data_IF_141511250069
#
_entry.id   IF_141511250069
#
_cell.length_a   1.000
_cell.length_b   1.000
_cell.length_c   1.000
_cell.angle_alpha   90.00
_cell.angle_beta   90.00
_cell.angle_gamma   90.00
#
_symmetry.space_group_name_H-M   'P 1'
#
loop_
_entity.id
_entity.type
_entity.pdbx_description
1 polymer ?
#
# COMPACT_ATOMS: atom_id res chain seq x y z
N UNK A 1 -5.28 -17.91 -0.47
CA UNK A 1 -5.79 -16.78 0.52
C UNK A 1 -5.73 -17.16 1.42
N UNK A 2 -5.24 -16.81 2.76
CA UNK A 2 -5.58 -17.28 4.24
C UNK A 2 -7.14 -17.05 4.75
N UNK A 3 -7.72 -18.18 4.92
CA UNK A 3 -8.75 -17.87 5.69
C UNK A 3 -9.20 -17.14 6.98
N UNK A 4 -8.07 -16.39 7.20
CA UNK A 4 -8.25 -15.97 8.47
C UNK A 4 -7.58 -14.11 8.59
N UNK A 5 -8.76 -13.71 9.48
CA UNK A 5 -8.62 -12.37 9.34
C UNK A 5 -6.71 -12.17 9.99
N UNK A 6 -6.44 -10.89 9.69
CA UNK A 6 -4.90 -10.32 9.57
C UNK A 6 -5.19 -8.77 10.43
N UNK A 7 -4.69 -8.90 11.63
CA UNK A 7 -4.46 -7.64 12.64
C UNK A 7 -2.85 -7.08 11.70
N UNK A 8 -2.81 -5.65 11.34
CA UNK A 8 -1.71 -4.99 10.92
C UNK A 8 -0.82 -4.47 12.13
N UNK A 9 -0.62 -5.71 13.32
CA UNK A 9 0.17 -5.32 14.38
C UNK A 9 0.67 -7.09 14.93
N UNK A 10 1.58 -7.12 15.38
CA UNK A 10 2.06 -8.07 16.05
C UNK A 10 2.96 -7.58 17.28
N UNK A 11 2.50 -9.14 18.20
CA UNK A 11 2.95 -9.03 19.39
C UNK A 11 4.97 -9.04 19.78
N UNK A 12 5.16 -8.54 20.11
CA UNK A 12 6.75 -8.52 20.57
C UNK A 12 6.75 -9.15 22.44
N UNK A 13 7.27 -10.30 22.45
CA UNK A 13 7.59 -10.99 23.64
C UNK A 13 8.49 -10.77 24.45
N UNK A 14 9.58 -10.20 23.88
CA UNK A 14 10.32 -9.88 24.18
C UNK A 14 10.39 -8.35 25.06
N UNK A 15 9.78 -7.51 24.87
CA UNK A 15 8.99 -5.78 24.78
C UNK A 15 8.26 -6.17 25.16
N UNK A 16 6.87 -7.19 25.78
CA UNK A 16 5.62 -7.19 26.05
C UNK A 16 4.84 -5.74 25.71
N UNK A 17 5.01 -5.83 24.10
CA UNK A 17 4.33 -4.86 23.20
C UNK A 17 3.82 -5.09 22.26
N UNK A 18 2.39 -4.56 21.75
CA UNK A 18 2.17 -4.62 19.78
C UNK A 18 3.00 -3.77 19.35
N UNK A 19 3.69 -4.06 18.35
CA UNK A 19 4.22 -3.18 17.09
C UNK A 19 3.80 -3.06 15.90
N UNK A 20 3.15 -2.26 15.35
CA UNK A 20 2.18 -1.46 13.98
C UNK A 20 3.15 -2.27 12.78
N UNK A 21 2.20 -2.69 11.68
CA UNK A 21 2.57 -2.92 10.87
C UNK A 21 3.06 -2.08 9.91
N UNK A 22 4.35 -1.48 8.85
CA UNK A 22 4.31 -0.09 8.41
C UNK A 22 4.61 -0.11 6.63
N UNK A 23 3.78 0.66 6.23
CA UNK A 23 4.43 1.23 5.02
C UNK A 23 5.35 1.86 4.47
N UNK A 24 5.87 1.97 4.12
CA UNK A 24 7.08 2.99 3.01
C UNK A 24 7.17 2.60 1.15
N UNK A 25 7.61 3.97 0.82
CA UNK A 25 8.42 4.11 -0.26
C UNK A 25 9.66 4.02 -0.17
N UNK A 26 10.27 5.08 -0.74
CA UNK A 26 12.11 4.77 -1.03
C UNK A 26 12.20 6.48 -0.69
N UNK A 27 11.56 6.93 0.50
CA UNK A 27 11.85 8.03 1.22
C UNK A 27 10.73 9.24 1.17
N UNK A 28 9.84 9.56 0.14
CA UNK A 28 8.34 9.86 0.14
C UNK A 28 7.65 10.15 1.63
N UNK A 29 7.16 8.60 1.79
CA UNK A 29 6.00 8.33 2.75
C UNK A 29 6.47 7.12 3.98
N UNK A 30 6.20 7.26 4.84
CA UNK A 30 6.42 6.41 6.09
C UNK A 30 5.10 6.58 6.85
N UNK A 31 4.16 5.28 6.65
CA UNK A 31 2.95 5.29 7.79
C UNK A 31 3.12 4.25 8.40
N UNK A 32 2.60 4.28 9.89
CA UNK A 32 3.02 3.20 10.73
C UNK A 32 1.05 2.86 11.20
N UNK A 33 0.34 2.01 10.84
CA UNK A 33 -1.42 1.47 11.31
C UNK A 33 -1.21 0.95 12.73
N UNK A 34 -2.58 1.83 12.62
CA UNK A 34 -2.99 1.59 14.19
C UNK A 34 -2.95 0.35 14.69
N UNK A 35 -2.38 -0.08 15.79
CA UNK A 35 -2.45 -1.35 16.29
C UNK A 35 -3.64 -2.24 16.78
N UNK A 36 -5.35 -1.70 16.42
CA UNK A 36 -6.18 -1.75 16.52
C UNK A 36 -7.22 -2.29 14.74
N UNK A 37 -5.85 -1.94 13.69
CA UNK A 37 -6.60 -2.38 12.36
C UNK A 37 -6.65 -4.05 12.56
N UNK A 38 -7.81 -5.07 12.01
CA UNK A 38 -8.03 -6.11 11.60
C UNK A 38 -9.06 -5.61 10.09
N UNK A 39 -8.66 -6.55 9.11
CA UNK A 39 -8.68 -6.95 7.81
C UNK A 39 -9.35 -8.68 7.98
N UNK A 40 -10.64 -8.93 7.64
CA UNK A 40 -10.87 -10.01 7.33
C UNK A 40 -10.41 -10.09 5.55
N UNK A 41 -10.28 -11.72 5.48
CA UNK A 41 -10.12 -12.42 4.22
C UNK A 41 -10.52 -11.27 2.91
N UNK A 42 -10.15 -10.60 1.82
CA UNK A 42 -10.46 -10.05 0.53
C UNK A 42 -11.51 -8.58 1.02
N UNK A 43 -11.04 -8.01 2.58
CA UNK A 43 -11.36 -6.74 2.89
C UNK A 43 -10.15 -5.71 2.21
N UNK A 44 -10.14 -4.23 1.57
CA UNK A 44 -9.69 -3.61 1.39
C UNK A 44 -9.36 -2.05 2.75
N UNK A 45 -8.27 -1.42 2.42
CA UNK A 45 -7.70 -0.50 3.42
C UNK A 45 -7.46 0.34 2.36
N UNK A 46 -7.92 1.62 2.46
CA UNK A 46 -7.35 2.85 1.98
C UNK A 46 -6.64 3.63 2.88
N UNK A 47 -5.09 4.16 2.38
CA UNK A 47 -4.32 5.18 2.40
C UNK A 47 -4.28 5.93 1.81
N UNK A 48 -4.79 7.42 2.14
CA UNK A 48 -4.81 8.25 0.75
C UNK A 48 -3.94 9.42 1.59
N UNK A 49 -4.04 11.08 0.46
CA UNK A 49 -2.86 11.83 1.14
C UNK A 49 -3.84 12.95 1.49
N UNK A 50 -5.07 13.06 1.34
CA UNK A 50 -5.92 13.99 2.03
C UNK A 50 -7.39 13.48 2.01
N UNK A 51 -7.87 13.08 3.31
CA UNK A 51 -9.01 12.11 3.53
C UNK A 51 -10.45 13.03 3.44
N UNK A 52 -10.67 14.29 3.28
CA UNK A 52 -11.59 15.08 3.18
C UNK A 52 -11.91 15.17 1.53
N UNK A 53 -10.44 15.64 0.90
CA UNK A 53 -10.61 15.57 -0.40
C UNK A 53 -11.13 14.57 -1.64
N UNK A 54 -10.33 13.11 -1.07
CA UNK A 54 -10.82 11.72 -1.36
C UNK A 54 -12.43 11.73 -1.30
N UNK A 55 -12.90 12.02 0.25
CA UNK A 55 -14.42 11.99 0.61
C UNK A 55 -15.43 13.00 -0.78
N UNK A 56 -14.62 14.12 -1.20
CA UNK A 56 -15.43 15.06 -1.87
C UNK A 56 -15.16 14.05 -3.51
N UNK A 57 -14.03 13.83 -3.55
CA UNK A 57 -14.07 13.13 -5.21
C UNK A 57 -14.65 11.50 -5.33
N UNK A 58 -14.70 10.61 -4.08
CA UNK A 58 -15.48 9.67 -4.31
C UNK A 58 -16.72 9.06 -2.78
N UNK A 59 -17.41 9.96 -2.72
CA UNK A 59 -18.75 10.15 -1.99
C UNK A 59 -18.99 8.68 -1.49
N UNK A 60 -19.37 7.91 -2.83
CA UNK A 60 -19.74 6.58 -2.33
C UNK A 60 -18.77 5.67 -1.73
N UNK A 61 -17.90 5.64 -1.64
CA UNK A 61 -16.84 4.97 -0.65
C UNK A 61 -17.07 5.05 0.76
N UNK A 62 -18.18 4.00 1.40
CA UNK A 62 -19.07 4.05 2.34
C UNK A 62 -17.92 3.18 4.00
N UNK A 63 -18.59 3.67 4.84
CA UNK A 63 -17.77 3.67 6.20
C UNK A 63 -17.45 1.94 6.33
N UNK A 64 -17.64 0.94 5.50
CA UNK A 64 -17.37 -0.20 5.66
C UNK A 64 -15.67 -0.20 5.14
N UNK A 65 -14.70 0.47 4.40
CA UNK A 65 -13.85 0.70 4.30
C UNK A 65 -12.40 1.57 4.93
N UNK A 66 -12.31 0.88 5.83
CA UNK A 66 -10.86 1.79 6.49
C UNK A 66 -10.39 2.86 5.86
N UNK A 67 -9.87 4.00 6.38
CA UNK A 67 -9.75 4.55 5.58
C UNK A 67 -8.22 5.93 6.44
N UNK A 68 -7.41 5.99 6.13
CA UNK A 68 -6.43 6.36 6.66
C UNK A 68 -5.67 7.34 6.03
N UNK A 69 -5.36 9.06 6.79
CA UNK A 69 -4.27 9.73 5.96
C UNK A 69 -2.56 9.53 6.20
N UNK A 70 -2.21 9.58 5.09
CA UNK A 70 -0.26 9.42 5.51
C UNK A 70 0.11 10.28 5.99
N UNK A 71 -0.31 11.73 5.83
CA UNK A 71 -0.12 13.38 6.55
C UNK A 71 1.10 13.59 5.47
N UNK A 72 2.11 13.79 5.92
CA UNK A 72 3.34 14.73 5.02
C UNK A 72 4.05 13.90 3.60
N UNK A 73 5.21 14.45 3.31
CA UNK A 73 5.44 13.72 1.99
C UNK A 73 4.44 13.67 0.98
N UNK A 74 4.96 12.42 -0.15
CA UNK A 74 4.34 11.91 -1.55
C UNK A 74 5.02 10.57 -2.13
N UNK A 75 3.85 9.84 -2.86
CA UNK A 75 4.86 8.74 -3.74
C UNK A 75 5.61 10.02 -5.01
N UNK A 76 6.20 9.05 -5.26
CA UNK A 76 6.80 9.94 -6.87
C UNK A 76 5.95 9.25 -7.93
N UNK A 77 5.54 10.49 -8.57
CA UNK A 77 5.35 10.13 -10.30
C UNK A 77 5.68 8.98 -11.13
N UNK A 78 7.21 9.17 -11.20
CA UNK A 78 7.80 9.01 -12.53
C UNK A 78 8.43 7.13 -11.94
N UNK A 79 8.09 6.71 -10.77
CA UNK A 79 8.11 5.68 -10.08
C UNK A 79 9.27 5.28 -8.75
N UNK A 80 8.45 4.34 -7.78
CA UNK A 80 9.31 4.37 -6.49
C UNK A 80 8.73 2.96 -6.37
N UNK A 81 9.59 2.02 -4.91
CA UNK A 81 9.11 0.88 -4.33
C UNK A 81 8.24 1.60 -3.07
N UNK A 82 7.04 1.49 -3.41
CA UNK A 82 6.68 1.12 -2.24
C UNK A 82 6.18 -0.65 -1.49
N UNK A 83 5.85 -0.40 -0.03
CA UNK A 83 7.01 -1.75 0.64
C UNK A 83 5.59 -2.01 2.05
N UNK A 84 4.79 -2.89 1.88
CA UNK A 84 3.94 -3.23 3.30
C UNK A 84 5.06 -4.14 3.95
N UNK A 85 5.15 -3.86 5.43
CA UNK A 85 6.15 -4.86 6.54
C UNK A 85 5.33 -4.73 7.70
N UNK A 86 5.98 -5.84 8.22
CA UNK A 86 5.77 -6.57 9.83
C UNK A 86 6.95 -6.03 9.95
N UNK A 87 6.56 -5.77 11.95
CA UNK A 87 7.73 -5.62 12.83
C UNK A 87 8.30 -7.15 12.92
N UNK A 88 9.91 -6.87 12.64
CA UNK A 88 10.48 -8.11 12.35
C UNK A 88 11.40 -8.65 14.34
N UNK A 89 12.56 -9.06 14.14
CA UNK A 89 13.62 -8.68 15.76
C UNK A 89 14.08 -7.16 16.02
N UNK A 90 13.97 -6.90 17.28
CA UNK A 90 14.93 -5.95 18.01
C UNK A 90 15.97 -6.22 18.20
N UNK A 91 17.04 -5.63 17.53
CA UNK A 91 18.66 -5.67 17.96
C UNK A 91 19.07 -4.30 18.74
N UNK A 92 19.41 -3.95 19.98
CA UNK A 92 19.29 -2.94 20.65
C UNK A 92 18.34 -1.97 20.26
N UNK A 93 18.44 -1.24 19.86
CA UNK A 93 17.84 0.29 20.24
C UNK A 93 16.77 0.18 18.38
N UNK A 94 17.14 -0.78 17.68
CA UNK A 94 16.68 -0.46 16.09
C UNK A 94 15.66 -1.72 16.33
N UNK A 95 14.45 -1.70 15.67
CA UNK A 95 13.51 -2.44 14.88
C UNK A 95 14.11 -3.07 13.96
N UNK A 96 14.03 -4.39 13.36
CA UNK A 96 14.20 -4.50 11.99
C UNK A 96 12.43 -4.78 11.55
N UNK A 97 12.11 -4.59 10.24
CA UNK A 97 11.03 -5.00 9.45
C UNK A 97 11.30 -5.72 8.39
N UNK A 98 10.07 -6.48 8.37
CA UNK A 98 10.00 -7.57 7.16
C UNK A 98 9.36 -7.36 6.08
N UNK A 99 9.71 -6.82 5.14
CA UNK A 99 8.59 -7.33 3.69
C UNK A 99 7.68 -8.24 3.83
N UNK A 100 6.51 -7.91 3.47
CA UNK A 100 5.59 -9.05 3.39
C UNK A 100 5.11 -8.63 1.93
N UNK A 101 4.74 -7.67 1.35
CA UNK A 101 4.90 -7.73 0.14
C UNK A 101 5.53 -6.02 -0.44
N UNK A 102 5.80 -6.09 -1.84
CA UNK A 102 6.00 -4.78 -2.26
C UNK A 102 5.69 -4.57 -3.96
N UNK A 103 5.26 -3.21 -4.42
CA UNK A 103 5.47 -2.89 -5.93
C UNK A 103 6.63 -1.48 -6.11
N UNK A 104 7.38 -2.45 -7.49
CA UNK A 104 8.10 -1.23 -8.23
C UNK A 104 7.56 -0.63 -9.64
N UNK A 105 6.62 0.71 -8.89
CA UNK A 105 5.88 1.02 -9.79
C UNK A 105 6.98 1.93 -11.10
N UNK A 106 6.25 2.06 -12.51
CA UNK A 106 6.90 3.14 -13.27
C UNK A 106 5.68 3.94 -13.47
N UNK A 107 6.10 5.11 -14.35
CA UNK A 107 5.40 5.81 -15.40
C UNK A 107 5.10 5.17 -16.67
N UNK A 108 5.46 4.26 -16.80
CA UNK A 108 5.74 3.65 -18.55
C UNK A 108 6.49 4.18 -19.80
N UNK A 109 7.34 5.18 -18.83
CA UNK A 109 8.80 5.85 -19.89
C UNK A 109 9.84 5.37 -19.04
N UNK A 110 10.21 4.73 -18.56
CA UNK A 110 11.43 4.11 -17.78
C UNK A 110 11.81 2.67 -18.31
N UNK A 111 13.00 2.03 -18.84
CA UNK A 111 13.61 3.07 -20.24
C UNK A 111 12.79 3.48 -21.16
N UNK A 112 12.64 4.16 -22.40
CA UNK A 112 11.45 4.66 -23.04
C UNK A 112 11.50 3.62 -23.90
N UNK A 113 10.10 3.31 -24.40
CA UNK A 113 9.78 2.67 -25.21
C UNK A 113 9.91 0.72 -24.83
N UNK A 114 10.32 0.49 -23.83
CA UNK A 114 10.54 -1.05 -22.72
C UNK A 114 9.79 -1.24 -21.58
N UNK A 115 9.56 -0.07 -21.10
CA UNK A 115 8.75 0.06 -19.31
C UNK A 115 7.17 -0.60 -19.57
N UNK A 116 7.17 -1.99 -18.87
CA UNK A 116 5.84 -2.56 -19.24
C UNK A 116 4.67 -2.21 -18.26
N UNK A 117 5.03 -0.94 -17.83
CA UNK A 117 4.24 -0.42 -16.64
C UNK A 117 2.88 0.28 -17.65
N UNK A 118 1.81 0.32 -17.82
CA UNK A 118 0.41 1.13 -18.19
C UNK A 118 0.51 2.35 -17.90
N UNK A 119 1.11 3.18 -19.21
CA UNK A 119 0.79 4.58 -19.17
C UNK A 119 -0.20 5.28 -19.35
N UNK A 120 -1.30 4.67 -19.41
CA UNK A 120 -3.22 5.75 -18.85
C UNK A 120 -3.35 5.74 -17.48
N UNK A 121 -2.25 4.94 -16.33
CA UNK A 121 -2.08 5.55 -15.36
C UNK A 121 -1.46 6.93 -14.87
N UNK A 122 -0.56 6.92 -15.54
CA UNK A 122 0.31 8.34 -15.51
C UNK A 122 -0.58 9.55 -16.15
N UNK A 123 -1.79 10.02 -15.39
CA UNK A 123 -2.21 11.53 -15.53
C UNK A 123 -3.47 11.63 -16.66
N UNK A 124 -3.89 10.42 -16.66
CA UNK A 124 -4.42 10.30 -18.17
C UNK A 124 -6.09 9.81 -17.29
N UNK A 125 -5.88 9.93 -16.13
CA UNK A 125 -7.42 9.73 -15.40
C UNK A 125 -7.72 8.11 -15.05
N UNK A 126 -6.80 7.27 -15.20
CA UNK A 126 -7.20 5.90 -14.72
C UNK A 126 -6.37 5.65 -13.59
N UNK A 127 -6.20 4.90 -12.69
CA UNK A 127 -5.23 3.96 -11.56
C UNK A 127 -4.65 2.57 -12.09
N UNK A 128 -3.37 2.56 -11.60
CA UNK A 128 -2.78 1.03 -11.61
C UNK A 128 -3.46 0.53 -10.56
N UNK A 129 -3.77 -0.62 -11.17
CA UNK A 129 -4.74 -1.68 -10.36
C UNK A 129 -4.06 -3.25 -10.69
N UNK A 130 -3.97 -3.55 -9.25
CA UNK A 130 -3.30 -5.08 -9.88
C UNK A 130 -4.58 -6.10 -9.88
N UNK A 131 -4.60 -6.74 -11.16
CA UNK A 131 -5.32 -7.47 -12.07
C UNK A 131 -4.68 -9.01 -11.55
N UNK A 132 -3.71 -9.61 -10.63
CA UNK A 132 -3.54 -10.78 -10.21
C UNK A 132 -2.71 -10.72 -8.73
N UNK A 133 -3.90 -10.56 -8.16
CA UNK A 133 -3.47 -10.85 -6.67
C UNK A 133 -2.64 -11.62 -6.41
N UNK A 134 -2.85 -12.43 -6.33
CA UNK A 134 -1.38 -14.09 -5.83
C UNK A 134 -0.36 -14.11 -7.17
N UNK A 135 -0.05 -13.25 -7.74
CA UNK A 135 1.27 -12.81 -7.91
C UNK A 135 1.92 -12.33 -7.62
N UNK A 136 3.21 -11.64 -7.88
CA UNK A 136 4.73 -11.05 -7.46
C UNK A 136 3.91 -9.76 -7.32
N UNK A 137 3.81 -8.48 -6.59
CA UNK A 137 3.66 -7.30 -6.31
C UNK A 137 4.62 -6.48 -7.43
N UNK A 138 5.97 -6.52 -7.46
CA UNK A 138 6.29 -6.21 -8.67
C UNK A 138 6.32 -5.99 -10.04
N UNK A 139 5.54 -7.70 -10.58
CA UNK A 139 5.18 -7.90 -11.52
C UNK A 139 4.40 -7.05 -12.36
N UNK A 140 5.02 -6.15 -13.92
CA UNK A 140 4.36 -5.30 -13.96
C UNK A 140 3.02 -5.99 -15.16
N UNK A 141 2.89 -7.14 -15.42
CA UNK A 141 1.92 -7.97 -15.98
C UNK A 141 0.66 -7.80 -15.30
N UNK A 142 0.73 -8.12 -14.24
CA UNK A 142 -0.07 -8.31 -12.79
C UNK A 142 -0.66 -6.72 -12.48
N UNK A 143 -0.21 -5.66 -13.34
CA UNK A 143 -1.32 -4.68 -13.11
C UNK A 143 -2.00 -3.97 -14.69
N UNK A 144 -2.66 -3.37 -14.68
CA UNK A 144 -3.40 -2.59 -15.48
C UNK A 144 -4.05 -1.21 -15.00
N UNK A 145 -4.12 -0.29 -15.83
CA UNK A 145 -4.73 0.97 -15.88
C UNK A 145 -5.98 0.79 -16.21
N UNK A 146 -6.90 0.98 -14.79
CA UNK A 146 -8.42 0.65 -15.28
C UNK A 146 -8.57 2.14 -14.00
N UNK A 147 -10.23 1.95 -15.08
CA UNK A 147 -10.94 3.38 -13.89
C UNK A 147 -10.84 3.15 -12.57
N UNK A 148 -10.78 4.23 -11.52
CA UNK A 148 -10.56 3.88 -10.25
C UNK A 148 -11.55 3.83 -9.62
N UNK A 149 -11.38 2.65 -8.66
CA UNK A 149 -12.27 1.97 -8.26
C UNK A 149 -11.75 1.78 -6.54
N UNK A 150 -11.81 2.82 -5.75
CA UNK A 150 -10.85 2.67 -4.13
C UNK A 150 -11.84 1.92 -3.29
N UNK A 151 -11.53 0.94 -2.63
CA UNK A 151 -12.27 -0.25 -1.75
C UNK A 151 -13.24 -1.05 -2.58
N UNK A 152 -12.79 -1.86 -3.48
CA UNK A 152 -13.75 -2.56 -4.43
C UNK A 152 -13.25 -3.09 -5.75
#
# INVERSE_FOLDING_TARGET
AGSSPVTLAKYDDEQLIDVHWRLTDSGGISFDFPLAVTMAPGEYLLLVKNVSAFHTLYPDVGGAVQVFEWGQGKLDNAGEVVQLSKPGEKVGAIRYYMSVDWVVYSDGSHPFGQDPWPTDADGHGKSLTRNVISGYGSDPEDWIAAAPSPGR
#
